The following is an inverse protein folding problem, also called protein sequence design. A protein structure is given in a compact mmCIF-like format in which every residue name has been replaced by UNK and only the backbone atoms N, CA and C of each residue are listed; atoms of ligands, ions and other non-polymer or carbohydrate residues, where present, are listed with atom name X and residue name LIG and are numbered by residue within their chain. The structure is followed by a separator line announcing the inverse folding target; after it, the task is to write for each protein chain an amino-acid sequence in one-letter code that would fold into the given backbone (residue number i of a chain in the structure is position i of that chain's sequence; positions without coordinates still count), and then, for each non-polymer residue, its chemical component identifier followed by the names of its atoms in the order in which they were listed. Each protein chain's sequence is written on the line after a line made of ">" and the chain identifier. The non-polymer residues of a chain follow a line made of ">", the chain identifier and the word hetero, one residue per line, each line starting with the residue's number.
data_IF_831982409209
#
_entry.id   IF_831982409209
#
_cell.length_a   1.000
_cell.length_b   1.000
_cell.length_c   1.000
_cell.angle_alpha   90.00
_cell.angle_beta   90.00
_cell.angle_gamma   90.00
#
_symmetry.space_group_name_H-M   'P 1'
#
loop_
_entity.id
_entity.type
_entity.pdbx_description
1 polymer ?
#
# COMPACT_ATOMS: atom_id res chain seq x y z
N UNK A 1 -12.90 -27.10 -9.73
CA UNK A 1 -12.29 -25.68 -8.63
C UNK A 1 -12.64 -24.06 -9.63
N UNK A 2 -12.77 -23.49 -8.82
CA UNK A 2 -13.24 -22.04 -8.90
C UNK A 2 -12.51 -21.52 -8.73
N UNK A 3 -11.90 -20.81 -9.78
CA UNK A 3 -10.48 -19.74 -8.87
C UNK A 3 -10.19 -18.60 -9.84
N UNK A 4 -11.75 -17.90 -10.16
CA UNK A 4 -11.33 -16.78 -10.48
C UNK A 4 -10.71 -15.80 -9.28
N UNK A 5 -9.42 -14.98 -10.06
CA UNK A 5 -8.85 -13.97 -9.58
C UNK A 5 -9.61 -12.34 -9.99
N UNK A 6 -9.86 -11.56 -8.83
CA UNK A 6 -10.37 -10.30 -8.47
C UNK A 6 -11.88 -10.24 -8.62
N UNK A 7 -12.65 -10.91 -7.97
CA UNK A 7 -13.80 -11.29 -7.96
C UNK A 7 -14.86 -10.30 -7.76
N UNK A 8 -13.94 -9.43 -7.09
CA UNK A 8 -14.49 -7.63 -6.93
C UNK A 8 -15.02 -6.97 -8.10
N UNK A 9 -13.82 -7.36 -9.25
CA UNK A 9 -13.74 -6.40 -10.57
C UNK A 9 -15.54 -7.26 -11.19
N UNK A 10 -16.07 -7.76 -11.07
CA UNK A 10 -17.49 -8.55 -11.54
C UNK A 10 -18.46 -7.55 -10.92
N UNK A 11 -18.02 -6.90 -9.65
CA UNK A 11 -19.43 -6.00 -9.24
C UNK A 11 -18.88 -4.51 -8.87
N UNK A 12 -18.15 -3.64 -9.84
CA UNK A 12 -17.58 -2.84 -9.99
C UNK A 12 -18.09 -1.78 -9.40
N UNK A 13 -19.33 -1.21 -9.29
CA UNK A 13 -19.88 -0.38 -8.78
C UNK A 13 -20.12 0.09 -7.04
N UNK A 14 -20.27 -1.53 -6.71
CA UNK A 14 -20.09 -1.53 -5.18
C UNK A 14 -18.33 -1.67 -4.79
N UNK A 15 -17.48 -2.60 -5.25
CA UNK A 15 -15.86 -2.25 -4.86
C UNK A 15 -15.81 -1.05 -5.08
N UNK A 16 -15.98 -0.59 -6.00
CA UNK A 16 -15.07 1.06 -5.91
C UNK A 16 -15.72 1.47 -4.85
N UNK A 17 -16.73 1.87 -4.82
CA UNK A 17 -17.46 2.49 -3.42
C UNK A 17 -17.07 1.64 -1.79
N UNK A 18 -16.94 0.29 -2.09
CA UNK A 18 -16.18 0.21 -1.00
C UNK A 18 -15.07 0.28 -0.36
N UNK A 19 -13.58 0.21 -1.31
CA UNK A 19 -12.56 0.81 -1.74
C UNK A 19 -12.28 1.91 -1.65
N UNK A 20 -13.20 2.97 -2.14
CA UNK A 20 -12.55 4.50 -1.94
C UNK A 20 -12.98 4.53 -0.42
N UNK A 21 -14.31 4.31 0.31
CA UNK A 21 -14.47 4.88 1.68
C UNK A 21 -13.58 4.36 2.58
N UNK A 22 -12.67 3.39 2.33
CA UNK A 22 -11.58 3.01 3.70
C UNK A 22 -10.18 3.58 3.00
N UNK A 23 -9.81 3.70 1.94
CA UNK A 23 -8.64 4.49 1.33
C UNK A 23 -8.58 5.96 1.43
N UNK A 24 -9.76 6.59 1.31
CA UNK A 24 -9.93 8.17 0.96
C UNK A 24 -8.81 8.54 2.08
N UNK A 25 -8.92 8.12 3.64
CA UNK A 25 -8.72 8.92 4.28
C UNK A 25 -7.16 9.36 4.29
N UNK A 26 -6.38 7.88 3.88
CA UNK A 26 -5.07 7.29 3.34
C UNK A 26 -4.63 8.51 2.81
N UNK A 27 -5.34 8.09 1.37
CA UNK A 27 -5.48 9.09 0.46
C UNK A 27 -4.80 10.51 0.40
N UNK A 28 -6.12 11.26 1.23
CA UNK A 28 -5.77 12.16 1.63
C UNK A 28 -4.97 13.18 2.95
N UNK A 29 -4.10 12.21 3.25
CA UNK A 29 -3.29 12.31 4.56
C UNK A 29 -1.82 12.34 3.34
N UNK A 30 -1.56 11.56 2.45
CA UNK A 30 -0.52 11.50 1.62
C UNK A 30 -0.98 13.01 0.93
N UNK A 31 -1.80 13.41 0.75
CA UNK A 31 -1.44 14.66 -0.51
C UNK A 31 -1.48 15.70 0.30
N UNK A 32 -2.11 15.70 2.04
CA UNK A 32 -1.96 17.15 2.58
C UNK A 32 -0.63 17.41 3.59
N UNK A 33 -0.08 15.94 3.41
CA UNK A 33 1.45 16.10 4.79
C UNK A 33 2.48 15.53 3.59
N UNK A 34 2.27 14.78 2.67
CA UNK A 34 3.78 14.48 1.76
C UNK A 34 4.36 12.99 2.87
N UNK A 35 5.27 12.50 1.96
CA UNK A 35 5.91 11.06 2.25
C UNK A 35 7.17 11.57 3.77
N UNK A 36 7.76 12.87 3.95
CA UNK A 36 8.56 12.97 4.58
C UNK A 36 8.27 13.05 6.15
N UNK A 37 6.84 14.01 6.51
CA UNK A 37 6.26 14.30 7.16
C UNK A 37 5.16 12.96 8.06
N UNK A 38 5.00 11.91 7.20
CA UNK A 38 4.32 10.64 7.31
C UNK A 38 5.24 9.87 8.12
N UNK A 39 6.50 9.60 7.47
CA UNK A 39 7.41 8.84 8.27
C UNK A 39 8.02 9.50 9.79
N UNK A 40 7.96 11.22 9.39
CA UNK A 40 8.34 11.49 10.70
C UNK A 40 7.23 11.19 12.12
N UNK A 41 5.89 11.48 11.50
CA UNK A 41 5.12 11.28 12.88
C UNK A 41 4.81 9.40 12.57
N UNK A 42 5.19 8.35 12.06
CA UNK A 42 5.32 6.97 12.18
C UNK A 42 3.74 6.60 11.70
N UNK A 43 3.13 7.27 10.77
CA UNK A 43 1.62 7.19 10.07
C UNK A 43 1.31 5.37 10.15
N UNK A 44 0.42 5.06 10.09
CA UNK A 44 0.33 3.71 9.87
C UNK A 44 0.06 3.72 8.26
N UNK A 45 0.07 4.25 7.39
CA UNK A 45 0.42 4.37 6.04
C UNK A 45 2.02 4.02 5.79
N UNK A 46 2.29 4.01 6.83
CA UNK A 46 4.69 3.47 6.62
C UNK A 46 4.83 1.75 6.64
N UNK A 47 3.21 1.26 6.93
CA UNK A 47 3.49 -0.44 6.81
C UNK A 47 3.18 -0.35 5.54
N UNK A 48 2.18 -0.05 4.64
CA UNK A 48 2.08 0.17 3.00
C UNK A 48 3.13 0.18 2.03
N UNK A 49 4.47 0.74 2.38
CA UNK A 49 5.07 0.93 1.82
C UNK A 49 5.96 -0.22 1.55
N UNK A 50 6.58 -0.62 0.23
CA UNK A 50 6.78 -1.78 -0.47
C UNK A 50 8.30 -1.36 -1.03
N UNK A 51 8.53 -0.10 -2.02
CA UNK A 51 9.08 0.24 -2.55
C UNK A 51 9.89 1.61 -2.41
N UNK A 52 10.82 2.58 -1.57
CA UNK A 52 11.59 3.29 -1.62
C UNK A 52 12.16 4.03 -2.03
N UNK A 53 12.43 5.24 -2.99
CA UNK A 53 13.82 5.58 -3.61
C UNK A 53 14.67 3.99 -4.34
N UNK A 54 13.83 3.46 -5.12
CA UNK A 54 14.34 2.09 -5.44
C UNK A 54 14.70 0.88 -4.57
N UNK A 55 14.47 0.75 -3.57
CA UNK A 55 14.78 0.17 -3.11
C UNK A 55 13.73 -0.73 -1.86
N UNK A 56 13.77 -1.91 -2.15
CA UNK A 56 12.68 -3.32 -1.60
C UNK A 56 12.85 -2.68 0.02
N UNK A 57 11.69 -2.43 0.78
CA UNK A 57 11.26 -1.28 1.84
C UNK A 57 10.18 -2.29 2.96
N UNK A 58 9.96 -3.61 2.33
CA UNK A 58 9.00 -4.25 2.90
C UNK A 58 9.54 -5.89 2.66
N UNK A 59 9.97 -6.29 3.83
CA UNK A 59 10.54 -7.52 4.57
C UNK A 59 9.88 -8.63 3.72
N UNK A 60 8.57 -8.76 3.67
CA UNK A 60 8.40 -10.01 2.95
C UNK A 60 8.14 -10.34 1.41
N UNK A 61 8.13 -8.81 0.67
CA UNK A 61 8.43 -8.54 -0.93
C UNK A 61 9.76 -9.06 -0.89
N UNK A 62 10.66 -8.43 -0.28
CA UNK A 62 12.09 -8.91 -0.83
C UNK A 62 12.60 -10.54 -0.48
N UNK A 63 12.01 -10.85 0.50
CA UNK A 63 11.78 -12.50 1.20
C UNK A 63 10.81 -13.30 -0.45
N UNK A 64 9.93 -13.12 -0.85
CA UNK A 64 9.16 -13.71 -1.62
C UNK A 64 9.91 -13.77 -3.19
N UNK A 65 10.58 -12.72 -3.69
CA UNK A 65 11.22 -12.13 -4.60
C UNK A 65 12.75 -12.57 -5.10
N UNK A 66 13.24 -13.12 -3.78
CA UNK A 66 14.81 -12.82 -3.43
C UNK A 66 15.27 -11.82 -3.90
N UNK A 67 14.76 -10.25 -3.53
CA UNK A 67 15.63 -9.68 -3.82
C UNK A 67 16.48 -8.66 -2.06
N UNK A 68 17.06 -7.70 -2.43
CA UNK A 68 17.88 -7.36 -1.55
C UNK A 68 16.66 -6.35 -0.57
N UNK A 69 16.59 -6.71 1.05
CA UNK A 69 16.00 -5.84 1.98
C UNK A 69 16.84 -4.39 2.35
N UNK A 70 15.92 -3.50 2.22
CA UNK A 70 16.46 -2.24 2.99
C UNK A 70 15.69 -1.45 3.97
N UNK A 71 15.99 -1.23 5.07
CA UNK A 71 15.09 -0.82 6.04
C UNK A 71 14.32 0.84 5.64
N UNK A 72 13.60 0.96 5.19
CA UNK A 72 13.17 2.62 5.11
C UNK A 72 13.49 3.06 6.63
N UNK A 73 14.32 4.16 6.15
CA UNK A 73 14.71 5.16 7.40
C UNK A 73 13.85 5.34 8.59
#
# INVERSE_FOLDING_TARGET
>A
HYAVPNIPGAVPRTSTYALNNVTLPYALELANKGYEKIMAENSPLLTGFNVFKGKVVHRAVAEALALEYEEAV
#
